data_IF_817622601382
#
_entry.id   IF_817622601382
#
_cell.length_a   1.000
_cell.length_b   1.000
_cell.length_c   1.000
_cell.angle_alpha   90.00
_cell.angle_beta   90.00
_cell.angle_gamma   90.00
#
_symmetry.space_group_name_H-M   'P 1'
#
loop_
_entity.id
_entity.type
_entity.pdbx_description
1 polymer ?
#
# COMPACT_ATOMS: atom_id res chain seq x y z
N UNK A 1 -17.31 -2.26 11.00
CA UNK A 1 -15.94 -1.50 11.32
C UNK A 1 -16.16 -0.49 10.77
N UNK A 2 -15.25 1.15 11.40
CA UNK A 2 -15.21 2.35 11.09
C UNK A 2 -14.49 2.72 10.23
N UNK A 3 -14.73 2.96 8.55
CA UNK A 3 -13.58 3.59 8.31
C UNK A 3 -12.83 4.10 8.24
N UNK A 4 -13.75 5.24 8.69
CA UNK A 4 -13.31 6.40 9.12
C UNK A 4 -11.97 6.76 10.20
N UNK A 5 -12.04 5.51 11.17
CA UNK A 5 -10.45 4.94 12.26
C UNK A 5 -9.35 4.17 10.79
N UNK A 6 -10.15 3.40 10.10
CA UNK A 6 -9.25 2.60 9.31
C UNK A 6 -8.39 3.95 8.73
N UNK A 7 -9.28 4.26 7.89
CA UNK A 7 -8.42 5.68 6.83
C UNK A 7 -7.29 6.40 7.70
N UNK A 8 -7.70 6.77 9.04
CA UNK A 8 -7.21 7.60 10.01
C UNK A 8 -5.44 7.01 9.79
N UNK A 9 -5.42 5.49 10.98
CA UNK A 9 -4.32 4.48 10.85
C UNK A 9 -3.37 4.26 9.75
N UNK A 10 -4.36 4.21 7.96
CA UNK A 10 -3.54 4.24 7.00
C UNK A 10 -2.65 4.87 6.81
N UNK A 11 -3.30 6.41 6.57
CA UNK A 11 -2.84 7.75 6.61
C UNK A 11 -1.53 7.86 7.42
N UNK A 12 -1.49 7.55 8.69
CA UNK A 12 -0.70 7.37 9.77
C UNK A 12 0.26 6.36 8.82
N UNK A 13 0.13 5.56 8.44
CA UNK A 13 1.38 4.60 8.55
C UNK A 13 1.48 4.82 6.92
N UNK A 14 1.31 5.99 5.91
CA UNK A 14 1.86 6.20 4.77
C UNK A 14 2.70 7.53 5.23
N UNK A 15 3.35 7.71 6.24
CA UNK A 15 3.84 8.98 6.38
C UNK A 15 5.18 7.88 6.51
N UNK A 16 6.00 7.43 5.54
CA UNK A 16 7.83 6.66 5.14
C UNK A 16 8.32 7.84 5.73
N UNK A 17 9.76 7.67 5.89
CA UNK A 17 10.90 8.36 5.71
C UNK A 17 11.24 8.40 4.20
N UNK A 18 11.20 7.50 3.44
CA UNK A 18 11.53 7.69 1.58
C UNK A 18 10.69 8.09 1.32
N UNK A 19 11.45 9.45 0.17
CA UNK A 19 9.70 9.88 -0.90
C UNK A 19 9.25 8.82 -1.88
N UNK A 20 9.99 7.75 -2.46
CA UNK A 20 9.60 7.25 -3.47
C UNK A 20 8.47 6.19 -2.88
N UNK A 21 8.81 5.94 -1.55
CA UNK A 21 7.73 4.98 -0.91
C UNK A 21 6.08 6.13 -0.27
N UNK A 22 6.76 7.21 -0.05
CA UNK A 22 5.70 7.88 0.28
C UNK A 22 4.91 8.07 -0.84
N UNK A 23 5.16 8.40 -1.86
CA UNK A 23 4.64 8.86 -3.24
C UNK A 23 3.72 7.76 -3.72
N UNK A 24 4.15 6.26 -3.36
CA UNK A 24 3.83 5.36 -4.28
C UNK A 24 1.88 4.64 -2.69
N UNK A 25 2.77 5.26 -1.88
CA UNK A 25 1.75 4.45 -0.77
C UNK A 25 0.76 6.19 -0.58
N UNK A 26 0.89 7.25 -0.71
CA UNK A 26 0.02 7.92 -1.25
C UNK A 26 -0.87 7.79 -2.63
N UNK A 27 -0.70 7.27 -3.33
CA UNK A 27 -1.08 6.72 -4.73
C UNK A 27 -2.84 5.35 -4.67
N UNK A 28 -2.10 4.81 -3.15
CA UNK A 28 -2.55 3.69 -2.80
C UNK A 28 -3.76 4.16 -2.33
N UNK A 29 -3.91 5.07 -1.64
CA UNK A 29 -4.56 5.92 -0.33
C UNK A 29 -5.59 7.14 -1.15
N UNK A 30 -5.02 7.33 -1.98
CA UNK A 30 -5.87 8.52 -3.53
C UNK A 30 -6.93 7.19 -3.91
N UNK A 31 -6.75 5.73 -4.10
CA UNK A 31 -8.04 4.99 -4.55
C UNK A 31 -8.42 4.20 -3.25
N UNK A 32 -8.37 4.25 -2.00
CA UNK A 32 -8.91 3.47 -1.15
C UNK A 32 -10.34 3.50 -0.79
N UNK A 33 -10.71 4.43 -1.55
CA UNK A 33 -12.81 4.17 -1.18
C UNK A 33 -12.88 3.47 -2.49
N UNK A 34 -12.57 3.03 -3.13
CA UNK A 34 -12.75 2.47 -4.61
C UNK A 34 -12.53 1.15 -4.29
N UNK A 35 -11.07 0.60 -3.03
CA UNK A 35 -10.77 -0.56 -3.15
C UNK A 35 -11.84 -1.48 -2.51
N UNK A 36 -11.95 -2.36 -2.77
CA UNK A 36 -13.08 -3.69 -2.34
C UNK A 36 -11.88 -4.37 -1.08
N UNK A 37 -13.24 -4.95 -0.08
CA UNK A 37 -12.24 -5.79 0.94
C UNK A 37 -11.16 -6.24 0.72
N UNK A 38 -10.79 -7.31 -0.23
CA UNK A 38 -9.49 -7.52 -0.49
C UNK A 38 -8.28 -6.70 -0.75
N UNK A 39 -8.77 -5.81 -1.57
CA UNK A 39 -7.68 -5.12 -1.94
C UNK A 39 -7.01 -4.24 -0.99
N UNK A 40 -8.18 -3.47 -0.15
CA UNK A 40 -7.94 -2.99 1.55
C UNK A 40 -7.38 -4.16 2.28
N UNK A 41 -7.48 -5.20 2.36
CA UNK A 41 -6.69 -6.31 2.93
C UNK A 41 -5.20 -5.79 2.81
N UNK A 42 -4.95 -6.26 1.55
CA UNK A 42 -4.06 -6.24 0.83
C UNK A 42 -3.08 -4.95 1.30
N UNK A 43 -3.39 -3.98 1.04
CA UNK A 43 -3.00 -2.16 1.32
C UNK A 43 -2.92 -2.70 3.11
N UNK A 44 -3.38 -2.87 3.98
CA UNK A 44 -3.25 -3.37 5.54
C UNK A 44 -1.78 -3.47 5.59
N UNK A 45 -1.77 -4.67 4.95
CA UNK A 45 -0.54 -5.84 4.46
C UNK A 45 0.77 -5.34 4.25
N UNK A 46 0.34 -4.53 3.72
CA UNK A 46 1.71 -3.52 2.69
C UNK A 46 2.13 -3.01 3.71
N UNK A 47 1.49 -2.00 4.00
CA UNK A 47 1.69 -0.73 4.85
C UNK A 47 2.29 -1.28 6.25
N UNK A 48 2.57 -2.03 6.86
CA UNK A 48 3.01 -2.99 7.90
C UNK A 48 4.32 -3.15 7.36
N UNK A 49 4.87 -3.45 6.52
CA UNK A 49 6.28 -3.30 5.93
C UNK A 49 6.99 -2.20 6.31
N UNK A 50 8.40 -2.45 6.89
CA UNK A 50 9.27 -0.79 6.61
C UNK A 50 9.54 -0.50 5.41
N UNK A 51 10.21 0.07 5.20
CA UNK A 51 10.49 1.32 4.22
C UNK A 51 11.33 0.74 2.68
N UNK A 52 12.39 0.15 3.43
CA UNK A 52 13.34 -0.55 2.79
C UNK A 52 12.49 -2.00 1.83
N UNK A 53 11.91 -2.44 2.64
CA UNK A 53 11.38 -3.68 2.23
C UNK A 53 10.58 -3.28 1.05
N UNK A 54 9.21 -2.50 1.73
CA UNK A 54 8.13 -1.73 0.46
C UNK A 54 9.11 -1.13 -0.77
N UNK A 55 10.17 -0.76 -1.22
CA UNK A 55 10.73 0.09 -1.61
C UNK A 55 11.06 -1.24 -2.71
N UNK A 56 11.95 -1.93 -2.11
CA UNK A 56 12.62 -3.23 -2.71
C UNK A 56 11.51 -4.35 -3.47
N UNK A 57 10.48 -4.41 -2.80
CA UNK A 57 9.08 -5.09 -3.34
C UNK A 57 8.47 -4.84 -4.29
N UNK A 58 8.56 -3.04 -4.73
CA UNK A 58 8.04 -2.44 -5.46
C UNK A 58 8.44 -2.18 -6.99
N UNK A 59 9.71 -1.80 -6.54
CA UNK A 59 10.79 -1.20 -7.55
C UNK A 59 11.63 -2.17 -7.91
N UNK A 60 12.72 -3.11 -7.41
CA UNK A 60 12.96 -3.56 -7.36
C UNK A 60 12.50 -5.72 -7.73
N UNK A 61 11.29 -6.16 -6.84
CA UNK A 61 10.59 -7.32 -6.66
C UNK A 61 9.35 -7.19 -7.15
N UNK A 62 9.29 -6.71 -8.66
CA UNK A 62 8.16 -6.35 -9.42
C UNK A 62 7.19 -7.78 -9.40
N UNK A 63 7.58 -9.10 -9.68
CA UNK A 63 6.93 -10.12 -9.95
C UNK A 63 6.42 -10.80 -8.10
N UNK A 64 7.78 -10.48 -7.82
CA UNK A 64 7.14 -11.10 -5.96
C UNK A 64 6.19 -10.38 -5.75
N UNK A 65 5.75 -8.75 -5.59
CA UNK A 65 5.14 -7.72 -5.21
C UNK A 65 3.24 -8.29 -5.84
N UNK A 66 3.24 -8.72 -7.28
CA UNK A 66 2.41 -8.82 -8.20
C UNK A 66 1.83 -10.61 -7.21
N UNK A 67 3.08 -11.25 -7.13
CA UNK A 67 2.41 -12.62 -6.27
C UNK A 67 1.73 -12.40 -5.00
N UNK A 68 2.26 -11.32 -4.04
CA UNK A 68 2.08 -11.66 -2.93
C UNK A 68 0.77 -10.45 -2.84
N UNK A 69 0.74 -9.59 -3.68
CA UNK A 69 -0.39 -8.28 -3.75
C UNK A 69 -0.89 -8.54 -4.94
N UNK A 70 -1.46 -9.43 -5.33
CA UNK A 70 -2.20 -9.26 -6.68
C UNK A 70 -3.31 -8.55 -7.27
N UNK A 71 -4.31 -7.80 -6.12
CA UNK A 71 -4.94 -7.49 -6.21
C UNK A 71 -4.81 -5.99 -6.21
N UNK A 72 -3.12 -5.56 -5.87
CA UNK A 72 -2.92 -3.87 -5.81
C UNK A 72 -2.24 -3.91 -7.38
N UNK A 73 -2.14 -5.04 -7.78
CA UNK A 73 -1.03 -4.71 -9.18
C UNK A 73 -1.61 -3.52 -9.82
N UNK A 74 -2.61 -3.45 -10.03
CA UNK A 74 -3.51 -2.31 -10.75
C UNK A 74 -3.18 -0.83 -10.77
N UNK A 75 -3.04 -0.38 -9.06
CA UNK A 75 -2.78 0.43 -8.01
C UNK A 75 -1.17 0.91 -8.07
N UNK A 76 -0.05 0.41 -8.64
CA UNK A 76 0.86 0.13 -8.16
C UNK A 76 1.31 0.68 -10.14
N UNK A 77 1.07 0.03 -10.90
CA UNK A 77 1.89 -0.06 -11.86
C UNK A 77 0.64 0.47 -13.25
#
# INVERSE_FOLDING_TARGET
>A
MNDELLIKKLNFKSRRGMKETTIIVKKFMENFNEMNADEKSELIELLEMNDQDLFDLIFKEKETFISRFPNLKKFAY
#
